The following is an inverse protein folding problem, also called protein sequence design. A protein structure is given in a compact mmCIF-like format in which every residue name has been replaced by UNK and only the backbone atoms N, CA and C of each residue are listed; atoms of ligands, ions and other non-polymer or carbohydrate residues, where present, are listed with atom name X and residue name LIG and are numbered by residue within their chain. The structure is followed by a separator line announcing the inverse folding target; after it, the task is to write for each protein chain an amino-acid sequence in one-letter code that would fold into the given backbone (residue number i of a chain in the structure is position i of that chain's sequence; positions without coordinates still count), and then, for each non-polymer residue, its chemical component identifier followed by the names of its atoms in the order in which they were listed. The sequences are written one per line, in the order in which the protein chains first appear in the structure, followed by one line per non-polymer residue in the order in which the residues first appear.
data_IF_856782534035
#
_entry.id   IF_856782534035
#
_cell.length_a   1.000
_cell.length_b   1.000
_cell.length_c   1.000
_cell.angle_alpha   90.00
_cell.angle_beta   90.00
_cell.angle_gamma   90.00
#
_symmetry.space_group_name_H-M   'P 1'
#
loop_
_entity.id
_entity.type
_entity.pdbx_description
1 polymer ?
#
# COMPACT_ATOMS: atom_id res chain seq x y z
N UNK A 1 -19.93 30.73 5.80
CA UNK A 1 -18.81 30.59 5.08
C UNK A 1 -17.82 30.98 3.67
N UNK A 2 -16.99 31.41 3.70
CA UNK A 2 -16.51 32.21 2.51
C UNK A 2 -15.28 31.22 1.84
N UNK A 3 -15.44 31.39 0.58
CA UNK A 3 -14.63 30.47 -0.58
C UNK A 3 -13.14 30.73 0.03
N UNK A 4 -12.29 31.59 0.45
CA UNK A 4 -11.33 31.69 1.65
C UNK A 4 -10.56 30.57 2.79
N UNK A 5 -11.52 29.90 3.36
CA UNK A 5 -11.59 28.98 3.98
C UNK A 5 -11.16 27.58 3.41
N UNK A 6 -11.57 27.14 2.43
CA UNK A 6 -11.12 26.20 1.63
C UNK A 6 -9.28 26.17 1.16
N UNK A 7 -8.67 27.18 0.79
CA UNK A 7 -8.25 27.70 0.55
C UNK A 7 -6.37 27.18 1.50
N UNK A 8 -7.09 26.68 2.59
CA UNK A 8 -6.24 26.67 4.03
C UNK A 8 -5.42 25.39 4.14
N UNK A 9 -5.55 24.89 3.43
CA UNK A 9 -5.12 23.67 3.40
C UNK A 9 -3.75 23.09 2.86
N UNK A 10 -2.88 24.01 2.12
CA UNK A 10 -1.82 23.93 1.26
C UNK A 10 -0.20 24.58 1.95
N UNK A 11 -0.29 24.61 3.34
CA UNK A 11 1.12 25.02 3.51
C UNK A 11 1.59 24.09 4.31
N UNK A 12 1.90 22.81 4.27
CA UNK A 12 2.89 21.82 4.55
C UNK A 12 3.99 21.90 3.96
N UNK A 13 5.11 22.06 4.41
CA UNK A 13 6.32 22.17 3.90
C UNK A 13 7.08 20.82 3.51
N UNK A 14 7.31 20.89 2.27
CA UNK A 14 7.69 19.71 1.92
C UNK A 14 9.43 19.82 1.76
N UNK A 15 10.30 19.22 2.20
CA UNK A 15 11.41 18.76 1.88
C UNK A 15 12.12 18.18 0.81
N UNK A 16 13.21 18.65 0.09
CA UNK A 16 13.92 18.00 -0.91
C UNK A 16 14.18 16.70 -0.78
N UNK A 17 13.65 15.64 -1.33
CA UNK A 17 14.17 14.06 -1.50
C UNK A 17 14.57 13.50 -2.16
N UNK A 18 14.14 15.00 -3.34
CA UNK A 18 15.10 13.95 -4.59
C UNK A 18 14.41 13.15 -5.42
N UNK A 19 14.94 12.05 -5.90
CA UNK A 19 13.76 11.24 -6.65
C UNK A 19 13.15 10.10 -5.59
N UNK A 20 13.65 9.83 -4.26
CA UNK A 20 12.46 9.56 -3.15
C UNK A 20 11.49 9.81 -2.98
N UNK A 21 10.59 9.03 -3.19
CA UNK A 21 8.89 9.54 -2.86
C UNK A 21 8.71 9.03 -1.09
N UNK A 22 9.54 7.81 -0.64
CA UNK A 22 9.28 7.27 0.63
C UNK A 22 11.09 7.07 1.42
N UNK A 23 10.91 7.98 2.34
CA UNK A 23 12.41 8.31 3.39
C UNK A 23 11.90 6.83 4.51
N UNK A 24 12.81 6.28 4.94
CA UNK A 24 12.17 5.87 6.18
C UNK A 24 13.92 5.76 7.14
N UNK A 25 14.01 6.56 8.10
CA UNK A 25 15.32 6.68 8.67
C UNK A 25 15.40 5.69 10.40
N UNK A 26 16.36 5.23 10.61
CA UNK A 26 16.09 4.26 12.17
C UNK A 26 14.61 4.12 12.77
N UNK A 27 13.58 3.69 11.71
CA UNK A 27 12.53 3.68 12.13
C UNK A 27 11.79 2.67 13.08
N UNK A 28 11.62 2.73 14.52
CA UNK A 28 11.37 1.63 15.65
C UNK A 28 10.08 1.76 15.92
N UNK A 29 9.34 0.66 16.21
CA UNK A 29 7.85 0.63 16.81
C UNK A 29 7.91 -0.30 17.93
N UNK A 30 7.71 -0.34 18.83
CA UNK A 30 6.86 -1.35 19.94
C UNK A 30 5.80 -1.14 19.85
N UNK A 31 4.91 -3.01 20.48
CA UNK A 31 4.60 -3.33 21.53
C UNK A 31 4.24 -3.49 22.73
N UNK A 32 4.07 -2.83 23.82
CA UNK A 32 4.47 -3.41 25.17
C UNK A 32 6.00 -3.32 24.87
N UNK A 33 6.62 -5.03 25.58
CA UNK A 33 7.63 -5.28 25.76
C UNK A 33 8.49 -5.79 24.25
N UNK A 34 7.42 -6.22 23.19
CA UNK A 34 7.91 -6.64 21.56
C UNK A 34 8.50 -5.35 21.00
N UNK A 35 9.75 -5.21 20.19
CA UNK A 35 10.02 -4.32 19.44
C UNK A 35 9.68 -5.13 17.74
N UNK A 36 8.51 -4.58 17.49
CA UNK A 36 8.41 -5.45 15.57
C UNK A 36 9.23 -4.67 14.93
N UNK A 37 9.69 -2.97 15.19
CA UNK A 37 10.40 -2.85 14.09
C UNK A 37 12.06 -2.14 14.85
N UNK A 38 12.65 -2.45 14.78
CA UNK A 38 14.27 -2.12 14.85
C UNK A 38 15.25 -1.45 14.44
N UNK A 39 14.69 -0.47 14.18
CA UNK A 39 15.48 0.84 13.38
C UNK A 39 15.70 0.40 11.79
N UNK A 40 14.49 0.14 11.37
CA UNK A 40 14.21 0.19 9.92
C UNK A 40 14.92 1.37 8.81
N UNK A 41 15.21 1.14 8.24
CA UNK A 41 15.67 2.58 7.41
C UNK A 41 15.47 1.62 5.93
N UNK A 42 14.71 2.27 4.92
CA UNK A 42 14.56 2.36 3.42
C UNK A 42 14.35 3.19 3.10
N UNK A 43 14.61 3.37 1.33
CA UNK A 43 14.06 4.60 0.54
C UNK A 43 14.03 3.98 -0.56
N UNK A 44 12.30 4.77 -1.02
CA UNK A 44 11.19 4.05 -2.23
C UNK A 44 11.43 5.45 -3.13
N UNK A 45 11.98 5.01 -4.23
CA UNK A 45 11.91 5.80 -5.50
C UNK A 45 10.55 6.06 -6.09
N UNK A 46 10.43 7.21 -6.73
CA UNK A 46 9.32 7.09 -7.74
C UNK A 46 9.43 6.48 -8.88
N UNK A 47 7.81 5.93 -9.01
CA UNK A 47 7.78 5.14 -10.27
C UNK A 47 8.00 3.62 -9.68
N UNK A 48 9.04 3.14 -8.88
CA UNK A 48 8.97 2.20 -8.11
C UNK A 48 8.55 0.92 -7.35
N UNK A 49 8.56 -0.22 -7.82
CA UNK A 49 7.81 -1.17 -7.18
C UNK A 49 8.71 -1.75 -6.14
N UNK A 50 8.76 -1.77 -4.67
CA UNK A 50 9.22 -2.71 -3.94
C UNK A 50 8.43 -3.36 -2.91
N UNK A 51 8.67 -4.91 -3.19
CA UNK A 51 7.70 -6.06 -2.59
C UNK A 51 8.87 -6.27 -1.04
N UNK A 52 8.22 -6.64 -0.38
CA UNK A 52 8.72 -6.66 0.97
C UNK A 52 8.35 -8.33 1.09
N UNK A 53 9.26 -8.83 1.53
CA UNK A 53 8.98 -10.46 1.98
C UNK A 53 9.70 -11.35 3.55
N UNK A 54 9.13 -11.98 4.26
CA UNK A 54 9.54 -12.50 5.09
C UNK A 54 8.79 -13.00 6.04
N UNK A 55 9.18 -13.89 7.15
CA UNK A 55 8.36 -14.70 8.07
C UNK A 55 7.18 -13.96 8.56
N UNK A 56 6.06 -14.34 8.90
CA UNK A 56 5.08 -14.22 9.83
C UNK A 56 5.54 -13.60 11.02
N UNK A 57 4.85 -12.35 11.31
CA UNK A 57 5.69 -11.57 12.88
C UNK A 57 7.15 -10.52 12.81
N UNK A 58 7.72 -10.72 11.10
CA UNK A 58 8.92 -10.01 10.96
C UNK A 58 8.59 -8.42 11.13
N UNK A 59 7.42 -7.88 11.34
CA UNK A 59 7.16 -6.41 10.77
C UNK A 59 6.86 -5.94 9.65
N UNK A 60 6.52 -6.82 8.61
CA UNK A 60 6.09 -6.03 7.57
C UNK A 60 5.24 -5.12 7.08
N UNK A 61 3.61 -5.76 7.71
CA UNK A 61 2.32 -4.97 8.10
C UNK A 61 2.59 -3.74 8.48
N UNK A 62 3.36 -3.97 9.94
CA UNK A 62 3.60 -2.64 10.86
C UNK A 62 4.23 -1.85 10.03
N UNK A 63 5.41 -1.81 9.60
CA UNK A 63 6.36 -0.90 8.68
C UNK A 63 5.36 -0.19 7.84
N UNK A 64 4.21 -0.95 6.92
CA UNK A 64 3.50 -0.42 5.72
C UNK A 64 2.56 0.87 6.78
N UNK A 65 2.17 0.07 7.47
CA UNK A 65 1.19 0.99 8.34
C UNK A 65 1.86 2.12 9.03
N UNK A 66 3.05 1.84 9.12
CA UNK A 66 3.84 3.59 9.54
C UNK A 66 4.23 4.09 8.67
N UNK A 67 4.07 4.31 7.52
CA UNK A 67 4.30 5.01 6.40
C UNK A 67 2.99 6.16 6.31
N UNK A 68 2.07 5.25 6.66
CA UNK A 68 0.57 6.47 6.62
C UNK A 68 0.02 6.60 7.45
N UNK A 69 0.72 6.09 9.18
CA UNK A 69 0.50 6.74 10.15
C UNK A 69 -0.73 5.92 10.67
N UNK A 70 -1.30 4.42 10.25
CA UNK A 70 -2.48 3.80 10.90
C UNK A 70 -1.22 3.15 12.19
N UNK A 71 -0.20 2.72 12.13
CA UNK A 71 0.75 2.51 13.27
C UNK A 71 1.64 3.78 13.61
N UNK A 72 1.31 4.41 14.78
CA UNK A 72 2.72 5.47 15.38
C UNK A 72 3.87 4.44 15.34
N UNK A 73 5.01 5.12 14.53
CA UNK A 73 6.31 4.59 14.78
C UNK A 73 6.81 5.45 16.26
N UNK A 74 7.91 4.69 17.24
CA UNK A 74 8.05 5.24 18.81
C UNK A 74 9.51 5.88 17.70
N UNK A 75 10.00 5.99 18.16
CA UNK A 75 11.33 6.37 16.79
C UNK A 75 11.95 6.65 15.83
N UNK A 76 13.01 7.14 15.13
CA UNK A 76 13.33 7.38 13.76
C UNK A 76 12.57 8.47 13.07
N UNK A 77 12.32 8.57 11.40
CA UNK A 77 12.29 9.25 11.10
C UNK A 77 11.31 9.17 9.36
N UNK A 78 10.29 9.55 9.51
CA UNK A 78 9.22 8.74 7.90
C UNK A 78 9.06 10.07 7.36
N UNK A 79 9.79 10.44 6.03
CA UNK A 79 9.11 11.22 5.13
C UNK A 79 8.10 10.70 3.84
N UNK A 80 7.23 10.87 3.20
CA UNK A 80 6.53 10.65 2.23
C UNK A 80 5.94 11.67 1.21
N UNK A 81 6.54 11.42 -0.06
CA UNK A 81 6.02 12.81 -0.78
C UNK A 81 6.94 14.05 -0.55
N UNK A 82 7.96 14.17 0.08
CA UNK A 82 8.66 15.41 0.84
C UNK A 82 7.83 16.00 2.22
N UNK A 83 6.66 15.33 2.27
CA UNK A 83 6.26 15.65 3.86
C UNK A 83 6.64 14.49 4.71
N UNK A 84 7.19 15.16 6.06
CA UNK A 84 7.65 14.38 7.56
C UNK A 84 6.15 14.74 8.02
N UNK A 85 6.56 13.09 8.25
CA UNK A 85 5.31 12.78 9.28
C UNK A 85 5.64 12.69 10.95
N UNK A 86 4.91 14.15 11.18
CA UNK A 86 5.18 14.42 12.73
C UNK A 86 3.91 14.01 13.74
N UNK A 87 3.27 14.47 14.44
CA UNK A 87 2.22 14.75 15.25
C UNK A 87 1.09 15.59 14.57
N UNK A 88 1.72 16.97 13.67
CA UNK A 88 0.68 17.39 13.22
C UNK A 88 -0.46 16.69 12.46
N UNK A 89 -1.60 16.64 12.75
CA UNK A 89 -2.47 16.46 12.02
C UNK A 89 -2.82 16.47 10.48
N UNK A 90 -2.27 17.82 10.24
CA UNK A 90 -2.23 18.37 8.30
C UNK A 90 -1.15 17.51 7.88
N UNK A 91 0.01 17.23 8.41
CA UNK A 91 1.13 16.58 7.72
C UNK A 91 0.10 15.31 7.44
N UNK A 92 -0.29 14.65 8.58
CA UNK A 92 -1.08 13.25 8.63
C UNK A 92 -2.27 12.71 7.32
N UNK A 93 -2.96 14.01 7.40
CA UNK A 93 -3.84 14.26 6.48
C UNK A 93 -3.65 14.49 5.09
N UNK A 94 -2.40 15.46 4.75
CA UNK A 94 -1.44 15.38 3.70
C UNK A 94 -1.38 14.66 2.89
N UNK A 95 -0.35 13.25 3.90
CA UNK A 95 0.11 11.89 3.32
C UNK A 95 -0.90 10.83 3.23
N UNK A 96 -1.76 10.90 3.53
CA UNK A 96 -2.95 9.81 3.69
C UNK A 96 -3.97 10.97 2.42
N UNK A 97 -3.76 11.69 1.89
CA UNK A 97 -4.59 11.99 0.66
C UNK A 97 -3.40 11.44 -0.74
N UNK A 98 -2.07 11.55 -0.35
CA UNK A 98 -1.37 11.19 -1.51
C UNK A 98 -0.83 9.59 -1.38
N UNK A 99 -1.54 8.93 -0.44
CA UNK A 99 -1.06 7.25 0.02
C UNK A 99 -2.46 6.53 0.32
N UNK A 100 -2.62 5.76 -1.37
CA UNK A 100 -3.92 4.57 -0.80
C UNK A 100 -3.25 3.34 -0.55
N UNK A 101 -4.57 2.81 0.20
CA UNK A 101 -3.45 1.76 0.96
C UNK A 101 -4.87 0.33 0.62
N UNK A 102 -4.43 -0.87 0.78
CA UNK A 102 -5.02 -2.05 0.29
C UNK A 102 -4.70 -3.00 1.29
N UNK A 103 -5.55 -3.67 2.21
CA UNK A 103 -5.22 -4.73 3.41
C UNK A 103 -5.62 -6.07 3.16
N UNK A 104 -5.28 -7.15 3.97
CA UNK A 104 -5.31 -8.10 3.58
C UNK A 104 -7.14 -8.28 3.87
N UNK A 105 -7.58 -8.15 4.38
CA UNK A 105 -9.13 -7.89 4.83
C UNK A 105 -9.66 -6.78 4.05
N UNK A 106 -11.08 -6.81 3.38
CA UNK A 106 -11.50 -5.88 2.01
C UNK A 106 -11.18 -4.34 2.74
N UNK A 107 -12.08 -4.24 3.70
CA UNK A 107 -12.30 -2.95 4.84
C UNK A 107 -13.82 -2.30 3.73
N UNK A 108 -14.36 -3.30 3.29
CA UNK A 108 -15.41 -2.07 2.71
C UNK A 108 -16.30 -2.15 3.54
N UNK A 109 -17.12 -1.04 3.45
CA UNK A 109 -19.00 -0.57 4.34
C UNK A 109 -19.64 -1.39 3.71
N UNK A 110 -20.14 -2.59 4.55
CA UNK A 110 -20.65 -3.50 4.32
C UNK A 110 -22.49 -2.94 4.13
N UNK A 111 -22.97 -1.38 4.50
CA UNK A 111 -23.96 -0.62 4.49
C UNK A 111 -24.06 0.39 2.74
N UNK A 112 -22.70 0.03 2.09
CA UNK A 112 -22.91 1.10 1.09
C UNK A 112 -22.52 0.05 0.09
N UNK A 113 -23.21 1.07 -1.13
CA UNK A 113 -23.04 -0.35 -2.63
C UNK A 113 -21.39 0.08 -2.60
N UNK A 114 -21.37 -0.95 -4.26
CA UNK A 114 -19.38 -0.84 -4.47
C UNK A 114 -19.34 0.94 -4.94
N UNK A 115 -19.83 1.53 -6.07
CA UNK A 115 -20.07 2.71 -6.20
C UNK A 115 -19.93 3.92 -5.09
N UNK A 116 -20.93 3.80 -3.65
CA UNK A 116 -20.90 4.02 -2.88
C UNK A 116 -18.85 4.45 -1.79
N UNK A 117 -18.93 3.00 -1.81
CA UNK A 117 -17.65 2.28 -1.28
C UNK A 117 -16.46 3.20 -2.10
N UNK A 118 -16.67 3.68 -3.26
CA UNK A 118 -15.22 3.98 -4.37
C UNK A 118 -15.54 5.29 -4.26
N UNK A 119 -16.82 5.70 -4.23
CA UNK A 119 -16.59 7.26 -4.71
C UNK A 119 -16.80 8.58 -2.99
N UNK A 120 -17.09 8.11 -1.83
CA UNK A 120 -16.99 8.58 -0.74
C UNK A 120 -15.73 9.16 -0.23
N UNK A 121 -14.51 8.56 -0.21
CA UNK A 121 -13.01 9.53 -0.38
C UNK A 121 -12.74 10.50 -0.90
N UNK A 122 -13.47 10.89 -2.48
CA UNK A 122 -13.30 11.45 -3.36
C UNK A 122 -14.12 12.61 -2.75
N UNK A 123 -15.54 12.51 -2.39
CA UNK A 123 -16.39 12.95 -1.98
C UNK A 123 -16.14 14.16 -0.75
N UNK A 124 -15.38 13.11 0.16
CA UNK A 124 -15.38 13.79 1.43
C UNK A 124 -14.33 14.49 1.57
N UNK A 125 -12.89 14.21 1.11
CA UNK A 125 -11.81 14.69 1.12
C UNK A 125 -11.21 15.44 0.03
N UNK A 126 -11.33 15.13 -1.10
CA UNK A 126 -11.00 16.59 -1.77
C UNK A 126 -11.98 16.70 -2.46
N UNK A 127 -13.69 17.02 -2.04
CA UNK A 127 -14.64 17.75 -1.76
C UNK A 127 -15.01 17.86 -3.51
N UNK A 128 -15.22 16.54 -4.29
CA UNK A 128 -15.71 16.38 -5.59
C UNK A 128 -16.89 16.34 -5.66
N UNK A 129 -17.26 16.88 -6.70
CA UNK A 129 -18.99 17.14 -7.37
C UNK A 129 -19.14 15.46 -7.83
N UNK A 130 -20.28 15.54 -6.97
CA UNK A 130 -21.27 13.45 -6.87
C UNK A 130 -20.77 12.95 -8.17
N UNK A 131 -21.11 13.81 -9.33
CA UNK A 131 -20.71 13.42 -10.91
C UNK A 131 -19.40 13.10 -11.12
N UNK A 132 -18.45 13.74 -10.90
CA UNK A 132 -17.39 13.88 -11.55
C UNK A 132 -16.69 12.29 -10.00
N UNK A 133 -17.08 12.29 -9.14
CA UNK A 133 -16.80 11.07 -8.41
C UNK A 133 -17.27 9.72 -8.89
N UNK A 134 -18.41 9.60 -9.67
CA UNK A 134 -19.16 8.84 -10.36
C UNK A 134 -18.57 8.31 -11.39
N UNK A 135 -18.32 9.20 -12.03
CA UNK A 135 -17.32 8.78 -13.19
C UNK A 135 -16.07 8.64 -13.32
N UNK A 136 -15.38 8.38 -12.22
CA UNK A 136 -13.93 8.54 -11.73
C UNK A 136 -14.30 7.03 -11.51
N UNK A 137 -15.53 7.14 -10.33
CA UNK A 137 -15.22 5.34 -10.06
C UNK A 137 -15.79 4.36 -10.95
N UNK A 138 -16.38 4.80 -11.89
CA UNK A 138 -17.04 3.60 -13.01
C UNK A 138 -15.72 3.49 -13.87
N UNK A 139 -14.85 4.49 -14.15
CA UNK A 139 -13.61 4.45 -15.05
C UNK A 139 -12.42 3.02 -14.29
N UNK A 140 -12.22 3.43 -12.97
CA UNK A 140 -11.74 2.71 -12.04
C UNK A 140 -12.44 0.96 -11.72
N UNK A 141 -13.74 1.15 -11.82
CA UNK A 141 -14.40 -0.08 -11.48
C UNK A 141 -14.51 -1.12 -12.91
N UNK A 142 -14.22 -0.43 -14.05
CA UNK A 142 -14.25 -0.79 -15.34
C UNK A 142 -12.76 -1.38 -15.25
N UNK A 143 -11.49 -0.39 -14.99
CA UNK A 143 -10.15 -0.88 -14.84
C UNK A 143 -9.76 -2.02 -13.83
N UNK A 144 -10.69 -2.32 -12.97
CA UNK A 144 -10.21 -3.30 -12.40
C UNK A 144 -11.77 -4.74 -12.79
N UNK A 145 -12.21 -4.90 -13.60
CA UNK A 145 -13.06 -5.51 -14.12
C UNK A 145 -14.25 -6.25 -13.55
N UNK A 146 -14.85 -4.89 -12.81
CA UNK A 146 -16.53 -5.24 -11.64
C UNK A 146 -17.23 -3.84 -12.38
N UNK A 147 -17.08 -3.44 -13.41
CA UNK A 147 -17.94 -2.36 -13.29
C UNK A 147 -20.14 -2.75 -13.22
N UNK A 148 -19.87 -3.91 -13.72
CA UNK A 148 -21.36 -4.43 -13.82
C UNK A 148 -21.76 -5.37 -12.42
N UNK A 149 -20.95 -4.68 -11.25
CA UNK A 149 -21.08 -4.77 -9.87
C UNK A 149 -21.20 -3.73 -9.53
N UNK A 150 -21.24 -2.54 -10.17
CA UNK A 150 -21.05 -1.00 -9.05
C UNK A 150 -22.63 -0.72 -7.89
N UNK A 151 -23.82 -1.04 -8.09
CA UNK A 151 -24.85 -1.22 -7.47
C UNK A 151 -25.25 -2.64 -6.34
N UNK A 152 -24.01 -3.43 -6.35
CA UNK A 152 -24.46 -4.35 -5.29
C UNK A 152 -23.28 -3.73 -3.74
N UNK A 153 -23.73 -4.35 -2.97
CA UNK A 153 -23.05 -4.34 -1.78
C UNK A 153 -22.21 -5.52 -1.84
N UNK A 154 -21.04 -4.91 -0.50
CA UNK A 154 -20.43 -6.33 -0.58
C UNK A 154 -20.26 -7.49 -0.04
N UNK A 155 -21.30 -8.22 0.57
CA UNK A 155 -21.83 -9.18 0.91
C UNK A 155 -22.46 -9.98 -0.28
N UNK A 156 -22.65 -9.48 -1.33
CA UNK A 156 -23.03 -9.93 -2.25
C UNK A 156 -21.58 -10.32 -3.68
N UNK A 157 -20.50 -10.22 -3.22
CA UNK A 157 -19.06 -10.19 -4.01
C UNK A 157 -18.37 -11.33 -3.28
N UNK A 158 -18.17 -12.21 -4.37
CA UNK A 158 -16.69 -12.95 -3.87
C UNK A 158 -15.62 -12.08 -3.31
N UNK A 159 -14.61 -12.84 -2.50
CA UNK A 159 -13.52 -12.16 -2.35
C UNK A 159 -12.45 -11.43 -2.96
N UNK A 160 -12.44 -11.83 -4.27
CA UNK A 160 -11.51 -11.44 -5.10
C UNK A 160 -11.98 -10.17 -5.30
N UNK A 161 -13.54 -10.37 -5.85
CA UNK A 161 -14.12 -8.75 -6.45
C UNK A 161 -14.40 -7.39 -5.43
N UNK A 162 -14.62 -7.78 -4.00
CA UNK A 162 -14.23 -7.10 -2.77
C UNK A 162 -13.24 -6.88 -2.97
N UNK A 163 -11.91 -7.39 -3.03
CA UNK A 163 -10.16 -7.07 -3.12
C UNK A 163 -10.43 -5.74 -3.95
N UNK A 164 -10.57 -6.24 -5.54
CA UNK A 164 -10.64 -5.39 -6.73
C UNK A 164 -11.21 -4.04 -6.21
N UNK A 165 -12.79 -3.82 -5.61
CA UNK A 165 -13.23 -2.84 -4.81
C UNK A 165 -12.44 -2.12 -4.27
N UNK A 166 -11.79 -2.53 -3.51
CA UNK A 166 -10.98 -1.93 -2.23
C UNK A 166 -9.51 -1.32 -2.94
N UNK A 167 -9.23 -2.09 -4.10
CA UNK A 167 -8.26 -1.31 -4.54
C UNK A 167 -8.87 -0.14 -5.60
N UNK A 168 -9.95 -0.10 -6.22
CA UNK A 168 -10.49 0.97 -7.30
C UNK A 168 -10.59 1.94 -6.05
N UNK A 169 -10.89 1.74 -5.12
CA UNK A 169 -11.47 2.42 -3.29
C UNK A 169 -10.11 3.39 -3.55
N UNK A 170 -9.34 2.75 -3.32
CA UNK A 170 -7.91 3.23 -2.92
C UNK A 170 -6.85 4.14 -4.18
N UNK A 171 -7.66 3.80 -5.12
CA UNK A 171 -7.34 4.80 -6.94
C UNK A 171 -7.77 5.50 -6.79
N UNK A 172 -9.50 5.37 -6.18
CA UNK A 172 -10.28 6.73 -6.38
C UNK A 172 -9.56 8.08 -5.43
N UNK A 173 -9.17 8.02 -5.03
CA UNK A 173 -8.36 9.46 -4.39
C UNK A 173 -7.18 9.91 -5.25
N UNK A 174 -6.62 9.15 -6.40
CA UNK A 174 -5.67 9.33 -7.38
C UNK A 174 -4.83 9.89 -6.22
N UNK A 175 -4.05 8.48 -5.63
CA UNK A 175 -3.28 8.40 -4.77
C UNK A 175 -1.29 8.46 -5.80
N UNK A 176 -0.30 8.97 -5.29
CA UNK A 176 1.01 8.95 -6.13
C UNK A 176 1.81 7.99 -5.63
N UNK A 177 0.92 6.88 -4.30
CA UNK A 177 1.69 5.78 -3.79
C UNK A 177 0.66 4.52 -3.51
N UNK A 178 0.97 3.25 -3.60
CA UNK A 178 -0.22 2.53 -3.16
C UNK A 178 0.80 1.81 -2.10
N UNK A 179 -0.19 1.25 -0.89
CA UNK A 179 1.03 0.06 -0.16
C UNK A 179 -0.14 -0.73 -0.10
N UNK A 180 0.14 -1.97 -0.13
CA UNK A 180 -0.61 -3.34 -0.21
C UNK A 180 0.04 -4.20 0.84
N UNK A 181 -0.71 -4.55 1.99
CA UNK A 181 -0.23 -5.33 3.16
C UNK A 181 -1.31 -6.78 2.98
N UNK A 182 -0.40 -7.34 2.13
CA UNK A 182 -0.78 -9.29 2.10
C UNK A 182 -2.56 -9.14 1.00
N UNK A 183 -2.28 -8.03 0.45
CA UNK A 183 -4.35 -8.00 -0.81
C UNK A 183 -4.09 -9.33 -1.25
N UNK A 184 -3.84 -10.50 -1.23
CA UNK A 184 -4.29 -12.14 -1.24
C UNK A 184 -4.33 -12.59 -0.02
N UNK A 185 -3.95 -12.75 0.75
CA UNK A 185 -3.90 -13.45 1.73
C UNK A 185 -5.32 -14.24 2.66
N UNK A 186 -5.87 -13.22 2.19
CA UNK A 186 -7.91 -13.59 2.61
C UNK A 186 -8.63 -14.28 1.15
N UNK A 187 -8.29 -14.68 0.62
CA UNK A 187 -8.40 -15.03 -0.92
C UNK A 187 -8.53 -16.61 -0.99
N UNK A 188 -9.13 -17.42 -1.55
CA UNK A 188 -9.04 -18.79 -2.07
C UNK A 188 -8.21 -18.73 -3.24
N UNK A 189 -7.60 -19.61 -4.40
CA UNK A 189 -6.47 -19.45 -4.94
C UNK A 189 -6.79 -19.59 -5.98
N UNK A 190 -8.29 -19.54 -6.36
CA UNK A 190 -8.99 -19.03 -7.67
C UNK A 190 -8.93 -18.17 -7.97
N UNK A 191 -8.99 -16.81 -6.91
CA UNK A 191 -9.69 -15.60 -7.02
C UNK A 191 -8.03 -14.73 -7.16
N UNK A 192 -6.95 -15.65 -6.38
CA UNK A 192 -5.58 -14.59 -6.11
C UNK A 192 -5.27 -14.33 -8.26
N UNK A 193 -5.68 -14.57 -8.95
CA UNK A 193 -5.22 -14.43 -10.02
C UNK A 193 -5.61 -13.36 -10.66
N UNK A 194 -6.85 -12.58 -10.32
CA UNK A 194 -7.35 -11.83 -11.19
C UNK A 194 -6.96 -10.43 -9.92
N UNK A 195 -6.99 -10.37 -8.95
CA UNK A 195 -6.22 -9.82 -8.46
C UNK A 195 -5.02 -9.14 -8.25
N UNK A 196 -3.75 -9.98 -8.51
CA UNK A 196 -2.42 -9.50 -8.87
C UNK A 196 -2.46 -9.44 -10.35
N UNK A 197 -3.63 -9.74 -11.35
CA UNK A 197 -3.49 -9.22 -12.60
C UNK A 197 -3.59 -7.65 -12.52
N UNK A 198 -4.57 -7.36 -11.97
CA UNK A 198 -5.00 -5.50 -11.69
C UNK A 198 -3.52 -5.24 -10.85
N UNK A 199 -2.43 -5.90 -9.71
CA UNK A 199 -1.83 -5.14 -9.56
C UNK A 199 -1.08 -4.79 -10.70
N UNK A 200 -0.13 -5.98 -11.51
CA UNK A 200 0.68 -5.74 -12.31
C UNK A 200 0.52 -4.75 -13.48
N UNK A 201 -1.04 -4.54 -13.76
CA UNK A 201 -1.37 -3.53 -14.63
C UNK A 201 -1.12 -2.38 -14.16
N UNK A 202 -0.91 -2.01 -12.58
CA UNK A 202 -0.74 -0.64 -11.76
C UNK A 202 0.48 -1.08 -11.81
N UNK A 203 1.30 -1.37 -11.26
CA UNK A 203 3.41 -1.43 -11.57
C UNK A 203 3.51 -1.03 -12.69
N UNK A 204 2.84 -1.98 -14.41
CA UNK A 204 3.37 -1.48 -15.48
C UNK A 204 2.87 0.42 -16.33
N UNK A 205 2.11 0.52 -15.25
CA UNK A 205 1.45 2.08 -15.62
C UNK A 205 2.21 3.23 -14.34
N UNK A 206 3.44 2.70 -13.85
CA UNK A 206 4.22 3.41 -13.37
C UNK A 206 4.08 4.18 -11.88
N UNK A 207 2.90 2.92 -11.68
CA UNK A 207 2.23 3.38 -10.08
C UNK A 207 3.70 2.89 -9.04
N UNK A 208 4.07 4.36 -7.85
CA UNK A 208 4.79 3.92 -6.62
C UNK A 208 4.14 2.88 -6.07
N UNK A 209 4.60 1.35 -5.89
CA UNK A 209 4.12 0.50 -5.14
C UNK A 209 4.92 0.06 -3.88
N UNK A 210 4.21 -0.26 -2.51
CA UNK A 210 5.39 -0.77 -1.95
C UNK A 210 3.93 -2.16 -1.14
N UNK A 211 4.66 -3.89 -1.63
CA UNK A 211 4.05 -4.75 -1.69
C UNK A 211 4.30 -5.21 -0.49
N UNK A 212 3.44 -5.67 0.51
CA UNK A 212 4.10 -7.14 1.09
C UNK A 212 2.96 -8.28 0.71
N UNK A 213 3.96 -9.80 0.53
CA UNK A 213 3.03 -10.73 -0.06
C UNK A 213 3.95 -11.54 0.01
N UNK A 214 3.15 -12.86 0.20
CA UNK A 214 3.93 -14.37 0.19
C UNK A 214 3.47 -14.76 -1.59
N UNK A 215 2.84 -14.25 -2.61
CA UNK A 215 3.33 -14.15 -3.98
C UNK A 215 4.52 -14.13 -4.90
N UNK A 216 5.31 -14.94 -4.61
CA UNK A 216 7.18 -15.17 -4.85
C UNK A 216 7.04 -14.85 -6.61
N UNK A 217 6.11 -15.65 -7.44
CA UNK A 217 5.84 -15.22 -8.58
C UNK A 217 5.23 -14.15 -9.52
N UNK A 218 4.63 -13.08 -8.98
CA UNK A 218 4.31 -11.87 -8.73
C UNK A 218 5.96 -10.89 -8.05
N UNK A 219 6.45 -11.34 -7.07
CA UNK A 219 6.95 -10.81 -6.83
C UNK A 219 8.70 -10.37 -7.91
N UNK A 220 8.80 -11.98 -8.39
CA UNK A 220 9.99 -12.07 -9.35
C UNK A 220 9.60 -11.21 -10.57
N UNK A 221 8.21 -11.34 -10.98
CA UNK A 221 7.80 -10.37 -12.37
C UNK A 221 7.82 -9.60 -11.98
N UNK A 222 6.97 -8.30 -11.09
CA UNK A 222 7.05 -7.55 -11.05
C UNK A 222 8.17 -6.24 -10.11
N UNK A 223 8.69 -6.65 -8.84
CA UNK A 223 9.46 -6.09 -8.36
C UNK A 223 10.91 -5.38 -8.73
N UNK A 224 10.64 -3.99 -8.86
CA UNK A 224 12.04 -3.20 -9.12
C UNK A 224 12.94 -3.78 -7.92
N UNK A 225 12.43 -3.82 -6.83
CA UNK A 225 13.47 -4.72 -5.62
C UNK A 225 12.90 -5.26 -4.55
N UNK A 226 13.35 -6.51 -4.33
CA UNK A 226 12.95 -7.29 -3.14
C UNK A 226 13.39 -6.51 -2.02
N UNK A 227 13.25 -6.99 -0.53
CA UNK A 227 13.18 -6.13 0.86
C UNK A 227 12.95 -7.45 1.47
N UNK A 228 13.77 -8.28 2.04
CA UNK A 228 13.41 -9.65 3.43
C UNK A 228 13.58 -8.96 4.39
N UNK A 229 12.27 -9.28 5.19
CA UNK A 229 12.59 -8.44 6.50
C UNK A 229 12.41 -9.58 7.73
N UNK A 230 13.45 -9.78 8.70
CA UNK A 230 13.18 -10.89 9.45
C UNK A 230 13.44 -10.01 10.79
N UNK A 231 13.08 -10.61 11.95
CA UNK A 231 12.66 -9.82 13.71
C UNK A 231 13.02 -8.84 13.65
N UNK A 232 12.24 -7.93 12.88
CA UNK A 232 12.06 -6.24 12.99
C UNK A 232 13.60 -5.94 12.38
N UNK A 233 14.33 -6.51 11.49
CA UNK A 233 15.13 -5.66 10.61
C UNK A 233 15.04 -5.86 9.07
N UNK A 234 15.80 -5.38 8.43
CA UNK A 234 15.98 -5.71 7.03
C UNK A 234 17.17 -6.41 7.28
N UNK A 235 17.27 -7.54 6.80
CA UNK A 235 18.27 -8.58 6.58
C UNK A 235 18.99 -8.44 4.98
N UNK A 236 18.42 -8.54 4.02
CA UNK A 236 18.63 -8.71 2.84
C UNK A 236 17.64 -7.77 1.79
N UNK A 237 18.62 -6.94 1.02
CA UNK A 237 17.69 -5.94 -0.49
C UNK A 237 18.56 -6.32 -1.39
N UNK A 238 17.54 -6.50 -2.58
CA UNK A 238 18.04 -6.48 -4.23
C UNK A 238 17.46 -6.40 -5.07
N UNK A 239 17.56 -6.97 -6.23
CA UNK A 239 17.10 -7.15 -7.25
C UNK A 239 15.78 -8.64 -7.33
N UNK A 240 14.72 -8.75 -7.97
CA UNK A 240 14.64 -10.18 -7.75
C UNK A 240 15.29 -10.79 -8.65
N UNK A 241 15.90 -11.02 -9.73
CA UNK A 241 17.30 -11.58 -9.80
C UNK A 241 18.07 -11.90 -8.79
N UNK A 242 18.50 -11.24 -8.04
CA UNK A 242 19.36 -11.63 -7.12
C UNK A 242 18.96 -12.55 -5.85
N UNK A 243 17.13 -12.01 -5.74
CA UNK A 243 17.13 -13.13 -4.67
C UNK A 243 16.65 -14.45 -4.86
N UNK A 244 16.33 -14.45 -6.64
CA UNK A 244 16.08 -16.46 -6.76
C UNK A 244 17.31 -16.87 -7.10
N UNK A 245 18.33 -15.94 -7.69
CA UNK A 245 19.20 -17.06 -7.94
C UNK A 245 20.15 -17.07 -7.09
N UNK A 246 20.61 -16.03 -6.58
CA UNK A 246 21.87 -15.90 -5.79
C UNK A 246 21.98 -15.34 -4.40
N UNK A 247 20.89 -15.59 -3.44
CA UNK A 247 20.77 -15.01 -1.73
C UNK A 247 22.07 -15.04 -1.56
N UNK A 248 22.20 -13.86 -0.96
CA UNK A 248 23.35 -13.93 -0.38
C UNK A 248 23.40 -14.33 1.37
N UNK A 249 22.43 -13.50 2.30
CA UNK A 249 21.73 -13.80 3.65
C UNK A 249 21.86 -15.36 4.00
N UNK A 250 21.92 -16.12 4.87
CA UNK A 250 21.32 -17.71 5.07
C UNK A 250 20.34 -17.77 5.69
N UNK A 251 19.40 -16.75 6.40
CA UNK A 251 18.25 -16.33 6.34
C UNK A 251 17.47 -16.06 5.11
N UNK A 252 17.63 -15.81 4.39
CA UNK A 252 17.02 -15.46 3.00
C UNK A 252 17.18 -16.63 2.28
N UNK A 253 18.35 -17.66 2.39
CA UNK A 253 18.11 -19.09 1.45
C UNK A 253 17.15 -19.61 2.49
N UNK A 254 17.26 -20.04 3.79
CA UNK A 254 16.74 -20.99 4.42
C UNK A 254 15.12 -20.16 3.93
N UNK A 255 14.42 -18.96 4.06
CA UNK A 255 13.32 -18.66 4.17
C UNK A 255 12.63 -19.04 2.49
N UNK A 256 13.09 -18.54 1.45
CA UNK A 256 12.94 -19.04 0.08
C UNK A 256 12.86 -20.38 -0.18
N UNK A 257 13.84 -21.34 0.28
CA UNK A 257 13.94 -22.97 0.09
C UNK A 257 12.58 -23.56 1.14
N UNK A 258 12.33 -22.71 1.64
CA UNK A 258 10.58 -23.55 2.44
C UNK A 258 9.27 -22.57 1.55
N UNK A 259 9.83 -21.81 0.84
CA UNK A 259 8.50 -21.23 -0.13
C UNK A 259 8.57 -21.68 -1.31
N UNK A 260 9.58 -21.79 -1.75
CA UNK A 260 9.70 -22.50 -3.40
C UNK A 260 9.46 -23.56 -3.49
N UNK A 261 9.69 -24.74 -2.46
CA UNK A 261 9.52 -26.09 -2.69
C UNK A 261 8.17 -26.34 -2.06
N UNK A 262 7.00 -25.43 -1.98
CA UNK A 262 5.71 -25.59 -2.13
C UNK A 262 5.07 -25.39 -3.31
#
# INVERSE_FOLDING_TARGET
MTIQEAAAVTDVQRADVGDYIIILEKVRKRFGDFEALRGITLRVKRQEVVVIIGPSGSGKSTLVRCINHLEKHDAGRIVVDGIELTRDIRNIEAIRREVGMVFQQFNLFPHMTVLDNVTLAPRLVRKWPREKAERIAMELLERVGIADQAHKYPGQLSGGQQQRVAIARALAMQPKIMLFDEPTSALDPEMIKEVLDVMRELARSGMTMLVVTHEMGFAREVADRIVFMDAGLIVEEGTPEHFFTNPQHERTKLFLSQILHH
#
